data_IF_063139472833
#
_entry.id   IF_063139472833
#
_cell.length_a   1.000
_cell.length_b   1.000
_cell.length_c   1.000
_cell.angle_alpha   90.00
_cell.angle_beta   90.00
_cell.angle_gamma   90.00
#
_symmetry.space_group_name_H-M   'P 1'
#
loop_
_entity.id
_entity.type
_entity.pdbx_description
1 polymer ?
#
# COMPACT_ATOMS: atom_id res chain seq x y z
N UNK A 1 14.98 -15.61 0.57
CA UNK A 1 15.30 -14.40 1.13
C UNK A 1 14.14 -13.31 1.38
N UNK A 2 13.85 -12.89 2.57
CA UNK A 2 12.92 -11.94 2.44
C UNK A 2 13.43 -10.71 1.60
N UNK A 3 11.88 -10.31 0.82
CA UNK A 3 12.12 -8.98 0.21
C UNK A 3 12.10 -7.79 1.07
N UNK A 4 12.81 -6.64 1.32
CA UNK A 4 12.83 -5.35 1.80
C UNK A 4 11.19 -4.86 1.63
N UNK A 5 10.37 -4.68 2.32
CA UNK A 5 8.79 -4.17 2.85
C UNK A 5 8.82 -2.77 1.49
N UNK A 6 9.86 -2.49 0.95
CA UNK A 6 9.90 -1.25 -0.19
C UNK A 6 9.64 -1.60 -1.34
N UNK A 7 9.57 -3.12 -0.93
CA UNK A 7 9.27 -3.57 -2.85
C UNK A 7 8.24 -3.52 -3.17
N UNK A 8 6.86 -4.28 -2.15
CA UNK A 8 5.68 -4.16 -1.96
C UNK A 8 5.23 -2.94 -3.00
N UNK A 9 5.76 -1.33 -2.61
CA UNK A 9 5.08 -0.37 -3.41
C UNK A 9 6.18 0.32 -4.18
N UNK A 10 5.93 0.57 -5.90
CA UNK A 10 6.64 0.80 -6.72
C UNK A 10 6.05 2.62 -7.05
N UNK A 11 7.22 3.19 -7.31
CA UNK A 11 6.79 4.69 -8.02
C UNK A 11 7.52 4.57 -9.64
N UNK A 12 7.14 4.66 -10.74
CA UNK A 12 7.51 4.71 -11.74
C UNK A 12 6.62 6.00 -12.67
N UNK A 13 7.63 6.82 -13.48
CA UNK A 13 7.40 8.39 -13.70
C UNK A 13 6.31 7.65 -14.89
N UNK A 14 6.13 6.61 -15.51
CA UNK A 14 5.56 5.95 -16.55
C UNK A 14 3.78 5.78 -16.10
N UNK A 15 4.22 5.73 -15.17
CA UNK A 15 2.84 4.71 -14.13
C UNK A 15 1.87 6.16 -13.71
N UNK A 16 0.83 6.59 -13.89
CA UNK A 16 0.26 8.07 -12.66
C UNK A 16 1.19 8.53 -12.28
N UNK A 17 1.97 8.92 -14.03
CA UNK A 17 2.69 10.17 -13.21
C UNK A 17 3.82 10.38 -11.63
N UNK A 18 4.22 8.25 -11.38
CA UNK A 18 4.70 8.29 -10.21
C UNK A 18 4.33 8.25 -9.13
N UNK A 19 2.45 8.18 -9.05
CA UNK A 19 2.19 8.11 -8.05
C UNK A 19 2.63 6.57 -7.51
N UNK A 20 2.69 6.22 -6.05
CA UNK A 20 3.43 4.76 -5.72
C UNK A 20 2.27 4.24 -5.73
N UNK A 21 2.08 2.64 -6.34
CA UNK A 21 1.11 1.73 -6.73
C UNK A 21 2.38 0.24 -6.30
N UNK A 22 0.86 0.03 -6.01
CA UNK A 22 1.28 -1.54 -5.89
C UNK A 22 2.45 -2.52 -6.80
N UNK A 23 3.15 -2.84 -6.18
CA UNK A 23 4.27 -3.34 -7.41
C UNK A 23 4.04 -4.55 -8.16
N UNK A 24 3.81 -4.03 -9.41
CA UNK A 24 3.18 -5.43 -11.00
C UNK A 24 2.04 -4.75 -11.22
N UNK A 25 1.77 -3.84 -10.49
CA UNK A 25 -0.28 -3.41 -10.79
C UNK A 25 -0.41 -1.52 -10.64
N UNK A 26 -1.47 -1.38 -11.86
CA UNK A 26 -1.30 0.26 -11.35
C UNK A 26 -2.44 1.01 -10.35
N UNK A 27 -2.71 -0.33 -9.35
CA UNK A 27 -3.39 0.32 -8.15
C UNK A 27 -2.63 1.05 -7.64
N UNK A 28 -2.62 2.17 -6.71
CA UNK A 28 -2.62 3.21 -6.21
C UNK A 28 -2.49 2.98 -4.34
N UNK A 29 -1.82 2.86 -3.81
CA UNK A 29 -1.55 2.89 -2.49
C UNK A 29 -2.99 3.30 -2.18
N UNK A 30 -2.72 5.06 -2.53
CA UNK A 30 -3.68 6.13 -2.10
C UNK A 30 -5.60 5.21 -1.67
N UNK A 31 -5.44 4.58 -2.94
CA UNK A 31 -7.08 3.69 -3.07
C UNK A 31 -7.27 2.66 -1.66
N UNK A 32 -6.33 2.07 -1.21
CA UNK A 32 -6.44 1.69 -0.36
C UNK A 32 -6.56 2.12 1.18
N UNK A 33 -5.81 3.57 1.52
CA UNK A 33 -6.10 4.48 2.17
C UNK A 33 -7.64 4.78 2.24
N UNK A 34 -8.08 5.29 1.26
CA UNK A 34 -9.13 5.78 0.62
C UNK A 34 -10.97 4.85 0.73
N UNK A 35 -10.16 3.48 0.77
CA UNK A 35 -11.28 2.80 0.96
C UNK A 35 -11.50 2.22 2.60
N UNK A 36 -10.14 2.48 3.13
CA UNK A 36 -10.27 2.20 4.88
C UNK A 36 -10.69 3.29 5.65
N UNK A 37 -10.59 4.61 5.22
CA UNK A 37 -11.21 6.15 5.64
C UNK A 37 -12.42 6.03 4.90
N UNK A 38 -12.94 5.71 4.01
CA UNK A 38 -14.18 4.88 4.16
C UNK A 38 -15.48 4.08 4.59
N UNK A 39 -14.44 3.83 5.83
CA UNK A 39 -15.29 2.92 6.51
C UNK A 39 -15.25 1.60 6.00
N UNK A 40 -15.00 1.15 4.69
CA UNK A 40 -14.73 -0.53 4.11
C UNK A 40 -13.81 -1.50 4.57
N UNK A 41 -13.97 -2.03 4.82
CA UNK A 41 -12.71 -3.16 5.38
C UNK A 41 -11.92 -3.38 4.22
N UNK A 42 -10.76 -4.20 4.38
CA UNK A 42 -9.63 -4.67 3.60
C UNK A 42 -10.04 -5.42 2.84
N UNK A 43 -10.98 -6.62 2.89
CA UNK A 43 -11.60 -7.54 1.90
C UNK A 43 -12.68 -6.88 0.90
N UNK A 44 -13.31 -5.40 0.81
CA UNK A 44 -13.75 -4.99 -0.11
C UNK A 44 -13.23 -4.42 -0.71
N UNK A 45 -11.75 -3.99 -0.70
CA UNK A 45 -10.53 -3.43 -1.72
C UNK A 45 -9.99 -4.50 -1.89
N UNK A 46 -9.42 -5.40 -1.76
CA UNK A 46 -8.87 -6.70 -2.48
C UNK A 46 -10.22 -7.53 -2.95
N UNK A 47 -11.43 -7.08 -3.13
CA UNK A 47 -12.68 -7.76 -3.79
C UNK A 47 -12.50 -7.12 -5.87
N UNK A 48 -12.11 -5.34 -4.81
CA UNK A 48 -12.07 -4.51 -6.03
C UNK A 48 -11.24 -4.36 -7.01
N UNK A 49 -9.52 -5.15 -6.26
CA UNK A 49 -8.58 -4.97 -6.89
C UNK A 49 -8.06 -5.95 -6.95
N UNK A 50 -8.45 -7.33 -7.83
CA UNK A 50 -7.59 -8.58 -7.33
C UNK A 50 -6.54 -8.94 -7.79
N UNK A 51 -6.25 -7.57 -8.57
CA UNK A 51 -4.41 -7.88 -8.89
C UNK A 51 -3.78 -7.12 -7.53
N UNK A 52 -4.43 -7.12 -6.35
CA UNK A 52 -3.44 -6.74 -5.34
C UNK A 52 -3.54 -7.85 -4.38
N UNK A 53 -2.73 -8.59 -3.69
CA UNK A 53 -3.04 -10.06 -2.97
C UNK A 53 -2.94 -9.36 -1.42
N UNK A 54 -3.44 -9.81 -0.57
CA UNK A 54 -4.25 -9.84 0.41
C UNK A 54 -2.51 -9.61 0.86
N UNK A 55 -1.69 -10.41 0.92
CA UNK A 55 0.00 -9.89 1.91
C UNK A 55 0.43 -9.06 1.06
N UNK A 56 0.17 -8.74 -0.15
CA UNK A 56 0.68 -6.91 -0.53
C UNK A 56 0.06 -6.15 0.04
N UNK A 57 -1.62 -5.74 0.54
CA UNK A 57 -2.32 -4.61 0.72
C UNK A 57 -1.12 -4.81 2.76
N UNK A 58 -1.38 -6.42 3.14
CA UNK A 58 -0.63 -6.00 4.70
C UNK A 58 0.79 -5.22 5.01
N UNK A 59 1.67 -5.69 3.79
CA UNK A 59 2.81 -5.35 4.16
C UNK A 59 2.86 -3.85 3.44
N UNK A 60 1.53 -3.34 2.65
CA UNK A 60 1.82 -1.74 2.60
C UNK A 60 1.86 -0.98 3.77
N UNK A 61 0.27 -1.60 4.22
CA UNK A 61 0.10 -0.75 5.51
C UNK A 61 1.44 -1.33 6.68
N UNK A 62 2.33 -2.40 7.11
CA UNK A 62 2.96 -2.07 7.73
C UNK A 62 3.73 -1.26 7.52
N UNK A 63 4.29 -1.30 6.18
CA UNK A 63 5.25 -0.10 5.66
C UNK A 63 4.64 1.46 6.09
N UNK A 64 3.39 1.64 5.96
CA UNK A 64 2.83 3.06 6.38
C UNK A 64 2.91 3.12 8.07
N UNK A 65 2.87 2.06 8.92
CA UNK A 65 2.62 2.02 10.01
C UNK A 65 4.25 2.43 10.60
N UNK A 66 5.22 1.81 10.00
CA UNK A 66 6.78 1.96 10.65
C UNK A 66 7.21 3.54 10.22
N UNK A 67 6.83 3.80 8.90
CA UNK A 67 7.05 5.39 8.40
C UNK A 67 6.40 6.59 9.85
N UNK A 68 5.18 6.01 9.93
CA UNK A 68 4.33 6.83 11.11
C UNK A 68 4.88 6.63 12.45
N UNK A 69 5.11 5.70 12.96
CA UNK A 69 5.68 5.55 14.21
C UNK A 69 7.31 5.88 13.96
N UNK A 70 8.19 5.45 13.44
CA UNK A 70 9.37 6.05 13.03
C UNK A 70 9.68 7.88 13.08
N UNK A 71 8.52 8.09 12.68
CA UNK A 71 8.14 9.81 12.44
C UNK A 71 8.00 10.44 13.94
N UNK A 72 7.30 9.61 14.81
CA UNK A 72 6.84 10.09 16.21
C UNK A 72 8.24 10.08 16.97
N UNK A 73 8.12 11.29 18.06
CA UNK A 73 9.37 10.97 19.35
C UNK A 73 8.69 10.01 20.43
N UNK A 74 9.58 9.13 20.78
CA UNK A 74 9.50 8.27 21.75
C UNK A 74 8.49 9.18 22.79
N UNK A 75 7.73 8.38 23.10
CA UNK A 75 6.89 9.19 24.64
C UNK A 75 7.83 9.06 25.65
#
# INVERSE_FOLDING_TARGET
>A
MSQPAASVIHSDPGILGGTPVFLGTRVPFQALIDYLEGGHPLADFLDDFPSVSHDQAVAALELARDAVVGQLPAA
#
